data_IF_943165299220
#
_entry.id   IF_943165299220
#
_cell.length_a   1.000
_cell.length_b   1.000
_cell.length_c   1.000
_cell.angle_alpha   90.00
_cell.angle_beta   90.00
_cell.angle_gamma   90.00
#
_symmetry.space_group_name_H-M   'P 1'
#
loop_
_entity.id
_entity.type
_entity.pdbx_description
1 polymer ?
#
# COMPACT_ATOMS: atom_id res chain seq x y z
N UNK A 1 17.24 25.47 -0.85
CA UNK A 1 18.29 25.29 -1.95
C UNK A 1 18.66 24.15 -1.32
N UNK A 2 18.60 22.93 -2.44
CA UNK A 2 18.91 21.64 -2.03
C UNK A 2 20.98 21.97 -2.14
N UNK A 3 21.54 21.35 -1.13
CA UNK A 3 23.18 21.35 -1.19
C UNK A 3 23.60 19.79 -1.56
N UNK A 4 24.08 18.95 -2.40
CA UNK A 4 24.98 18.37 -2.47
C UNK A 4 25.64 17.96 -1.83
N UNK A 5 26.25 17.08 -0.46
CA UNK A 5 27.44 17.14 -0.06
C UNK A 5 27.96 15.68 -0.58
N UNK A 6 29.43 15.77 -0.85
CA UNK A 6 30.12 14.98 -1.53
C UNK A 6 31.06 14.19 -0.40
N UNK A 7 30.79 12.87 0.06
CA UNK A 7 31.78 12.42 1.05
C UNK A 7 33.16 11.90 0.25
N UNK A 8 34.56 11.60 0.64
CA UNK A 8 35.95 10.91 0.35
C UNK A 8 35.44 9.72 0.91
N UNK A 9 35.51 8.38 0.03
CA UNK A 9 36.10 7.10 0.25
C UNK A 9 37.33 6.96 0.80
N UNK A 10 37.19 5.81 1.96
CA UNK A 10 36.17 5.36 3.13
C UNK A 10 35.50 6.13 4.21
N UNK A 11 33.90 6.07 3.84
CA UNK A 11 32.75 6.83 4.51
C UNK A 11 33.19 6.50 5.97
N UNK A 12 33.19 7.37 6.67
CA UNK A 12 33.01 7.33 8.29
C UNK A 12 32.08 6.21 9.11
N UNK A 13 32.22 5.84 10.13
CA UNK A 13 32.40 4.38 10.74
C UNK A 13 30.29 4.60 11.22
N UNK A 14 30.11 5.51 11.36
CA UNK A 14 28.72 6.47 11.42
C UNK A 14 28.10 5.95 10.75
N UNK A 15 28.36 6.19 9.35
CA UNK A 15 27.36 6.10 8.14
C UNK A 15 27.15 4.63 7.69
N UNK A 16 28.62 3.61 7.84
CA UNK A 16 28.59 2.38 7.63
C UNK A 16 27.69 1.80 8.25
N UNK A 17 27.28 1.98 9.53
CA UNK A 17 26.32 0.99 10.31
C UNK A 17 24.65 0.65 10.16
N UNK A 18 24.51 1.66 9.05
CA UNK A 18 23.30 0.82 8.44
C UNK A 18 22.70 -0.18 8.07
N UNK A 19 22.08 -0.97 8.21
CA UNK A 19 21.97 -2.46 7.88
C UNK A 19 21.61 -2.38 6.51
N UNK A 20 22.28 -3.37 5.25
CA UNK A 20 22.01 -3.15 3.93
C UNK A 20 23.01 -2.25 3.30
N UNK A 21 23.67 -1.34 4.20
CA UNK A 21 25.06 -0.39 3.50
C UNK A 21 26.33 -0.88 2.52
N UNK A 22 26.83 -1.26 2.15
CA UNK A 22 27.68 -1.73 1.65
C UNK A 22 28.27 -0.97 0.88
N UNK A 23 29.41 -0.02 1.50
CA UNK A 23 29.90 1.25 0.99
C UNK A 23 30.90 0.94 -0.15
N UNK A 24 31.06 0.01 -1.20
CA UNK A 24 31.70 -0.48 -2.02
C UNK A 24 31.14 0.19 -3.55
N UNK A 25 29.48 -0.02 -2.81
CA UNK A 25 28.85 -0.01 -4.26
C UNK A 25 27.94 1.92 -4.17
N UNK A 26 28.59 2.64 -3.11
CA UNK A 26 28.31 4.15 -3.12
C UNK A 26 26.44 4.45 -2.89
N UNK A 27 25.89 5.26 -2.58
CA UNK A 27 24.73 6.16 -2.29
C UNK A 27 23.88 5.69 -3.09
N UNK A 28 23.90 4.74 -4.34
CA UNK A 28 22.65 4.80 -5.29
C UNK A 28 22.42 3.12 -4.92
N UNK A 29 22.77 2.41 -3.56
CA UNK A 29 22.43 1.15 -3.61
C UNK A 29 20.90 1.16 -2.82
N UNK A 30 19.64 0.31 -3.56
CA UNK A 30 18.80 0.10 -3.44
C UNK A 30 17.73 0.69 -4.18
N UNK A 31 17.98 2.09 -5.33
CA UNK A 31 17.44 2.94 -5.56
C UNK A 31 16.83 1.69 -7.20
N UNK A 32 15.55 2.30 -6.92
CA UNK A 32 14.91 1.07 -7.81
C UNK A 32 15.20 1.54 -9.46
N UNK A 33 14.86 0.36 -10.73
CA UNK A 33 15.67 0.89 -12.03
C UNK A 33 14.67 1.60 -12.46
N UNK A 34 14.57 2.57 -13.27
CA UNK A 34 13.88 3.88 -13.68
C UNK A 34 13.15 3.10 -15.06
N UNK A 35 13.31 1.65 -15.36
CA UNK A 35 12.73 1.05 -16.38
C UNK A 35 10.98 0.73 -16.04
N UNK A 36 10.32 1.23 -17.27
CA UNK A 36 9.34 1.41 -17.24
C UNK A 36 8.46 0.12 -16.78
N UNK A 37 7.29 0.29 -15.85
CA UNK A 37 6.93 -1.05 -15.15
C UNK A 37 5.38 -0.48 -15.37
N UNK A 38 4.67 -1.71 -15.84
CA UNK A 38 3.47 -1.78 -15.87
C UNK A 38 2.26 -2.43 -14.52
N UNK A 39 1.66 -1.70 -13.75
CA UNK A 39 0.95 -1.75 -13.11
C UNK A 39 -0.18 -1.59 -12.74
N UNK A 40 -1.50 -3.03 -12.07
CA UNK A 40 -2.80 -2.34 -12.03
C UNK A 40 -2.80 -2.29 -10.45
N UNK A 41 -3.71 -0.94 -10.72
CA UNK A 41 -3.93 -0.15 -9.53
C UNK A 41 -5.21 -0.22 -9.37
N UNK A 42 -5.85 -1.02 -8.29
CA UNK A 42 -7.05 -1.29 -7.58
C UNK A 42 -7.42 -0.37 -6.03
N UNK A 43 -8.04 1.14 -6.53
CA UNK A 43 -8.56 1.85 -5.20
C UNK A 43 -9.69 1.49 -4.79
N UNK A 44 -10.03 1.00 -3.81
CA UNK A 44 -10.75 1.07 -2.75
C UNK A 44 -11.09 2.32 -2.32
N UNK A 45 -12.84 2.63 -2.25
CA UNK A 45 -12.62 3.98 -1.77
C UNK A 45 -14.36 3.31 -0.90
N UNK A 46 -14.39 3.87 0.04
CA UNK A 46 -15.21 3.43 1.21
C UNK A 46 -16.01 3.94 1.80
N UNK A 47 -16.03 5.41 2.59
CA UNK A 47 -16.39 6.44 2.52
C UNK A 47 -15.70 7.68 2.62
N UNK A 48 -16.60 8.92 3.07
CA UNK A 48 -16.14 10.30 3.46
C UNK A 48 -16.74 10.57 4.65
N UNK A 49 -16.54 11.24 5.64
CA UNK A 49 -16.58 11.99 6.32
C UNK A 49 -16.57 13.01 6.87
N UNK A 50 -17.14 13.57 7.45
CA UNK A 50 -17.75 15.50 7.30
C UNK A 50 -17.44 16.20 6.43
N UNK A 51 -17.61 15.80 5.27
CA UNK A 51 -17.42 16.41 4.06
C UNK A 51 -18.15 17.98 4.19
N UNK A 52 -17.25 19.32 3.45
CA UNK A 52 -17.77 20.68 3.67
C UNK A 52 -19.11 20.85 2.67
N UNK A 53 -20.02 21.37 3.77
CA UNK A 53 -21.19 21.79 2.69
C UNK A 53 -21.20 22.68 1.29
N UNK A 54 -21.32 21.97 0.51
CA UNK A 54 -21.62 22.77 -0.73
C UNK A 54 -22.71 23.59 -1.01
N UNK A 55 -24.18 22.65 -0.71
CA UNK A 55 -25.54 23.36 -1.09
C UNK A 55 -25.82 24.48 -0.13
N UNK A 56 -26.96 25.25 -0.21
CA UNK A 56 -27.59 26.27 0.51
C UNK A 56 -28.34 25.48 1.25
N UNK A 57 -28.84 24.26 1.41
CA UNK A 57 -29.35 23.45 2.37
C UNK A 57 -28.35 22.88 3.41
N UNK A 58 -27.30 22.91 3.05
CA UNK A 58 -26.12 22.63 4.16
C UNK A 58 -25.94 21.58 4.42
N UNK A 59 -25.47 20.90 3.01
CA UNK A 59 -25.41 19.41 2.47
C UNK A 59 -24.89 19.27 1.25
N UNK A 60 -24.51 18.14 0.54
CA UNK A 60 -23.87 17.77 -0.43
C UNK A 60 -24.34 16.73 -1.00
N UNK A 61 -24.48 16.51 -2.72
CA UNK A 61 -24.21 15.43 -3.44
C UNK A 61 -23.06 15.15 -3.80
N UNK A 62 -22.01 14.00 -3.36
CA UNK A 62 -20.94 14.19 -3.21
C UNK A 62 -20.84 12.57 -4.44
N UNK A 63 -19.73 12.40 -5.11
CA UNK A 63 -19.25 11.88 -5.80
C UNK A 63 -18.18 11.51 -6.25
N UNK A 64 -17.51 10.53 -6.57
CA UNK A 64 -16.06 9.78 -6.15
C UNK A 64 -15.20 10.78 -7.94
N UNK A 65 -14.54 11.28 -8.29
CA UNK A 65 -13.33 11.41 -9.11
C UNK A 65 -12.53 10.80 -8.86
N UNK A 66 -11.79 10.00 -9.89
CA UNK A 66 -9.98 8.96 -9.69
C UNK A 66 -9.23 9.60 -11.19
N UNK A 67 -8.27 9.99 -10.91
CA UNK A 67 -7.28 10.46 -11.68
C UNK A 67 -5.77 9.95 -11.89
N UNK A 68 -5.18 9.30 -12.88
CA UNK A 68 -4.56 8.42 -12.42
C UNK A 68 -3.36 8.66 -13.75
N UNK A 69 -2.34 8.90 -14.36
CA UNK A 69 -2.05 9.02 -15.40
C UNK A 69 -2.88 9.62 -16.59
N UNK A 70 -3.63 9.12 -17.79
CA UNK A 70 -4.35 9.55 -18.62
C UNK A 70 -5.92 9.33 -18.16
N UNK A 71 -5.73 8.11 -17.12
CA UNK A 71 -7.06 7.80 -16.84
C UNK A 71 -7.39 8.79 -16.00
N UNK A 72 -9.28 9.00 -16.37
CA UNK A 72 -9.92 10.65 -15.39
C UNK A 72 -10.95 9.57 -15.41
N UNK A 73 -11.58 9.28 -13.92
CA UNK A 73 -13.12 8.29 -13.89
C UNK A 73 -13.64 9.22 -13.05
N UNK A 74 -15.26 9.84 -13.74
CA UNK A 74 -16.21 10.44 -12.93
C UNK A 74 -17.37 9.71 -12.30
N UNK A 75 -17.64 9.18 -11.41
CA UNK A 75 -18.63 8.36 -11.31
C UNK A 75 -19.96 9.22 -11.01
N UNK A 76 -20.48 10.26 -11.37
CA UNK A 76 -20.98 10.83 -11.78
C UNK A 76 -22.25 11.23 -11.20
N UNK A 77 -22.79 9.74 -11.98
CA UNK A 77 -24.37 8.92 -12.11
C UNK A 77 -24.62 8.52 -10.59
N UNK A 78 -23.55 7.76 -10.08
CA UNK A 78 -23.84 7.55 -8.70
C UNK A 78 -23.63 8.40 -7.38
N UNK A 79 -23.77 9.78 -7.91
CA UNK A 79 -23.64 10.63 -6.67
C UNK A 79 -24.67 10.16 -5.39
N UNK A 80 -24.37 10.48 -4.10
CA UNK A 80 -25.13 9.83 -3.14
C UNK A 80 -25.61 11.60 -2.48
N UNK A 81 -27.13 11.82 -2.59
CA UNK A 81 -27.86 12.62 -2.37
C UNK A 81 -28.20 13.28 -1.33
N UNK A 82 -27.82 14.40 -0.42
CA UNK A 82 -27.40 14.94 1.03
C UNK A 82 -27.01 14.30 1.62
N UNK A 83 -26.01 14.21 1.12
CA UNK A 83 -24.94 13.63 2.37
C UNK A 83 -23.32 14.07 2.49
N UNK A 84 -23.16 14.26 3.77
CA UNK A 84 -22.07 14.79 4.34
C UNK A 84 -21.14 13.55 4.93
N UNK A 85 -21.80 12.53 4.91
CA UNK A 85 -21.04 11.42 5.60
C UNK A 85 -20.97 9.72 4.58
N UNK A 86 -20.90 9.87 3.56
CA UNK A 86 -21.06 9.35 2.26
C UNK A 86 -20.43 8.12 2.15
N UNK A 87 -21.10 6.88 2.38
CA UNK A 87 -20.64 5.78 2.04
C UNK A 87 -20.72 5.29 0.99
N UNK A 88 -19.41 5.13 -0.09
CA UNK A 88 -19.66 4.71 -1.27
C UNK A 88 -19.27 3.23 -1.81
N UNK A 89 -18.88 2.64 -0.91
CA UNK A 89 -17.92 0.70 -0.84
C UNK A 89 -17.65 0.49 -2.51
N UNK A 90 -16.96 0.87 -3.11
CA UNK A 90 -16.48 0.91 -4.50
C UNK A 90 -15.62 0.59 -4.67
N UNK A 91 -14.83 0.28 -5.61
CA UNK A 91 -13.46 0.32 -6.33
C UNK A 91 -13.44 -0.06 -7.61
N UNK A 92 -12.08 0.78 -7.90
CA UNK A 92 -11.63 1.43 -9.27
C UNK A 92 -10.34 0.50 -9.62
N UNK A 93 -10.13 0.11 -10.91
CA UNK A 93 -9.60 -0.97 -11.42
C UNK A 93 -8.59 0.29 -12.81
N UNK A 94 -7.61 0.53 -12.38
CA UNK A 94 -6.40 1.52 -13.69
C UNK A 94 -5.34 0.61 -13.88
N UNK A 95 -5.02 0.72 -14.69
CA UNK A 95 -3.62 0.54 -15.56
C UNK A 95 -2.60 1.67 -15.29
N UNK A 96 -1.43 1.25 -14.83
CA UNK A 96 -0.40 2.63 -14.84
C UNK A 96 0.85 2.16 -15.30
N UNK A 97 1.68 3.17 -15.74
CA UNK A 97 3.03 2.73 -16.11
C UNK A 97 3.99 4.07 -15.15
N UNK A 98 4.90 3.01 -13.93
CA UNK A 98 6.20 3.80 -13.47
C UNK A 98 6.51 4.14 -14.04
N UNK A 99 7.78 5.09 -13.86
CA UNK A 99 7.64 6.19 -13.01
C UNK A 99 6.34 7.68 -13.59
N UNK A 100 6.22 6.97 -15.04
CA UNK A 100 5.31 8.89 -15.74
C UNK A 100 4.06 8.51 -14.74
N UNK A 101 3.21 7.69 -14.35
CA UNK A 101 1.94 7.72 -14.00
C UNK A 101 1.41 7.56 -12.81
N UNK A 102 2.60 8.33 -11.55
CA UNK A 102 2.79 7.39 -10.14
C UNK A 102 1.84 8.25 -9.29
N UNK A 103 1.48 9.44 -9.96
CA UNK A 103 0.49 10.34 -8.49
C UNK A 103 -0.80 9.79 -9.03
N UNK A 104 -1.50 9.30 -8.22
CA UNK A 104 -2.85 9.22 -7.76
C UNK A 104 -3.87 10.41 -7.17
N UNK A 105 -4.93 10.98 -7.83
CA UNK A 105 -5.77 11.61 -6.77
C UNK A 105 -7.02 11.16 -7.15
N UNK A 106 -7.26 10.81 -5.71
CA UNK A 106 -8.80 10.89 -5.11
C UNK A 106 -9.71 12.46 -4.51
N UNK A 107 -10.28 12.87 -5.62
CA UNK A 107 -11.50 13.85 -5.42
C UNK A 107 -12.55 13.62 -5.20
N UNK A 108 -13.08 14.20 -4.25
CA UNK A 108 -14.62 14.39 -4.18
C UNK A 108 -15.28 15.78 -4.27
N UNK A 109 -16.42 15.42 -5.40
CA UNK A 109 -17.11 16.18 -6.14
C UNK A 109 -18.57 16.64 -5.79
N UNK A 110 -19.05 17.64 -5.81
CA UNK A 110 -20.63 17.90 -5.35
C UNK A 110 -21.24 17.61 -6.97
N UNK A 111 -22.40 16.95 -7.14
CA UNK A 111 -23.11 16.74 -8.16
C UNK A 111 -24.23 18.73 -8.38
N UNK A 112 -24.00 19.36 -9.33
CA UNK A 112 -24.98 20.01 -9.26
C UNK A 112 -26.16 19.83 -10.46
N UNK A 113 -26.80 20.23 -10.21
CA UNK A 113 -28.28 20.22 -11.04
C UNK A 113 -27.82 21.12 -12.03
N UNK A 114 -27.93 21.93 -12.03
CA UNK A 114 -27.28 23.43 -12.93
C UNK A 114 -25.95 23.64 -12.76
N UNK A 115 -24.97 24.05 -13.69
CA UNK A 115 -23.24 24.73 -13.26
C UNK A 115 -22.57 23.64 -13.73
N UNK A 116 -21.88 24.14 -13.55
CA UNK A 116 -20.29 23.06 -13.03
C UNK A 116 -20.21 22.45 -11.90
N UNK A 117 -20.45 21.26 -11.74
CA UNK A 117 -20.08 20.66 -10.32
C UNK A 117 -18.76 20.83 -9.33
N UNK A 118 -19.43 21.19 -8.17
CA UNK A 118 -18.03 22.05 -7.46
C UNK A 118 -17.00 21.00 -6.87
N UNK A 119 -15.86 21.27 -6.36
CA UNK A 119 -14.85 20.23 -6.19
C UNK A 119 -15.24 20.58 -4.39
N UNK A 120 -15.73 19.59 -3.78
CA UNK A 120 -15.68 19.78 -2.38
C UNK A 120 -13.91 19.35 -1.62
N UNK A 121 -12.98 18.34 -2.24
CA UNK A 121 -11.82 18.20 -2.17
C UNK A 121 -11.17 17.11 -2.18
N UNK A 122 -9.58 17.25 -2.27
CA UNK A 122 -8.76 16.12 -2.81
C UNK A 122 -7.92 15.73 -2.21
N UNK A 123 -7.43 14.59 -2.78
CA UNK A 123 -6.22 13.97 -1.58
C UNK A 123 -5.30 13.12 -3.04
N UNK A 124 -4.14 13.62 -2.68
CA UNK A 124 -2.82 12.77 -3.83
C UNK A 124 -2.16 11.93 -3.07
N UNK A 125 -1.93 10.80 -3.82
CA UNK A 125 -0.90 9.60 -2.96
C UNK A 125 -0.21 9.34 -4.56
N UNK A 126 1.56 9.73 -4.06
CA UNK A 126 2.49 8.63 -4.78
C UNK A 126 2.47 7.40 -4.58
N UNK A 127 2.02 6.84 -5.88
CA UNK A 127 1.83 5.46 -5.81
C UNK A 127 3.57 4.38 -6.10
N UNK A 128 4.18 4.93 -6.85
CA UNK A 128 5.37 4.75 -7.25
C UNK A 128 6.38 4.94 -5.75
N UNK A 129 6.32 5.36 -5.48
CA UNK A 129 7.50 5.39 -3.61
C UNK A 129 6.37 4.43 -2.64
N UNK A 130 5.10 4.28 -2.51
CA UNK A 130 4.54 3.49 -1.93
C UNK A 130 5.06 1.73 -2.86
N UNK A 131 4.97 1.72 -4.14
CA UNK A 131 5.30 0.37 -4.61
C UNK A 131 6.75 0.28 -4.38
N UNK A 132 7.92 1.20 -4.34
CA UNK A 132 8.96 0.83 -3.92
C UNK A 132 9.59 0.90 -2.70
N UNK A 133 9.01 0.92 -1.72
CA UNK A 133 9.05 0.77 -0.35
C UNK A 133 9.47 -0.32 0.31
N UNK A 134 10.07 -0.04 0.78
CA UNK A 134 11.17 -1.79 1.51
C UNK A 134 10.16 -1.90 2.86
N UNK A 135 9.42 -1.34 3.00
CA UNK A 135 8.05 -1.65 3.59
C UNK A 135 6.97 -2.33 3.45
N UNK A 136 7.25 -2.23 2.04
CA UNK A 136 6.24 -2.96 0.91
C UNK A 136 4.71 -2.34 1.42
N UNK A 137 4.38 -1.19 1.17
CA UNK A 137 3.09 -0.39 1.39
C UNK A 137 2.14 -0.75 0.64
N UNK A 138 2.00 -1.76 -0.58
CA UNK A 138 1.29 -2.43 -1.49
C UNK A 138 -0.01 -2.74 -1.25
N UNK A 139 -0.20 -4.18 -0.87
CA UNK A 139 -1.40 -4.62 -0.03
C UNK A 139 -0.74 -4.98 1.60
N UNK A 140 -1.04 -4.74 2.72
CA UNK A 140 -0.46 -4.65 3.76
C UNK A 140 -0.82 -6.08 4.21
N UNK A 141 -0.03 -6.56 5.13
CA UNK A 141 0.03 -7.65 5.73
C UNK A 141 -0.99 -8.02 6.36
N UNK A 142 -1.69 -9.05 5.79
CA UNK A 142 -2.94 -9.47 6.80
C UNK A 142 -2.59 -10.18 7.91
N UNK A 143 -3.52 -9.99 9.07
CA UNK A 143 -3.93 -10.70 10.12
C UNK A 143 -3.36 -12.42 10.03
N UNK A 144 -4.49 -12.77 9.32
CA UNK A 144 -4.47 -14.54 8.96
C UNK A 144 -4.51 -14.37 7.60
N UNK A 145 -4.34 -16.11 6.87
CA UNK A 145 -4.31 -16.00 5.71
C UNK A 145 -5.78 -16.76 5.36
N UNK A 146 -6.37 -16.80 3.93
CA UNK A 146 -7.72 -17.45 4.27
C UNK A 146 -7.71 -17.46 2.58
N UNK A 147 -8.14 -18.52 1.88
CA UNK A 147 -8.26 -18.86 0.56
C UNK A 147 -9.74 -18.89 0.28
N UNK A 148 -10.06 -18.69 0.99
CA UNK A 148 -12.21 -18.17 0.56
C UNK A 148 -12.67 -17.43 2.12
N UNK A 149 -14.08 -16.68 1.32
CA UNK A 149 -14.53 -16.03 2.42
C UNK A 149 -14.43 -14.45 2.14
N UNK A 150 -15.02 -13.64 3.01
CA UNK A 150 -14.77 -12.38 2.87
C UNK A 150 -13.59 -11.90 3.43
N UNK A 151 -12.58 -12.74 4.01
CA UNK A 151 -11.24 -12.40 4.43
C UNK A 151 -9.84 -13.06 3.31
N UNK A 152 -10.44 -13.60 2.37
CA UNK A 152 -9.54 -13.57 1.32
C UNK A 152 -8.17 -13.35 1.08
N UNK A 153 -7.39 -13.72 0.88
CA UNK A 153 -5.65 -13.22 1.00
C UNK A 153 -5.88 -12.07 -0.82
N UNK A 154 -5.60 -11.25 -0.29
CA UNK A 154 -6.15 -9.65 -1.35
C UNK A 154 -4.47 -9.69 -2.03
N UNK A 155 -3.27 -9.99 -1.69
CA UNK A 155 -2.21 -9.95 -2.24
C UNK A 155 -2.02 -11.01 -3.39
N UNK A 156 -1.64 -10.95 -4.78
CA UNK A 156 -1.04 -11.47 -5.66
C UNK A 156 -0.10 -12.89 -5.33
N UNK A 157 0.95 -12.61 -4.67
CA UNK A 157 1.91 -13.54 -4.01
C UNK A 157 1.52 -13.94 -2.65
N UNK A 158 1.89 -15.33 -2.58
CA UNK A 158 1.30 -15.98 -1.74
C UNK A 158 2.17 -15.36 -0.42
N UNK A 159 2.18 -15.79 0.82
CA UNK A 159 3.25 -15.43 1.94
C UNK A 159 4.12 -15.84 2.04
N UNK A 160 4.25 -17.51 1.70
CA UNK A 160 5.53 -18.13 1.54
C UNK A 160 6.45 -17.24 -0.06
N UNK A 161 5.81 -16.75 -1.06
CA UNK A 161 6.86 -16.38 -2.10
C UNK A 161 7.26 -15.22 -2.04
N UNK A 162 6.28 -14.16 -0.47
CA UNK A 162 6.70 -13.29 -0.51
C UNK A 162 8.47 -13.09 0.63
N UNK A 163 7.95 -14.00 1.90
CA UNK A 163 9.08 -14.54 2.43
C UNK A 163 10.21 -14.84 1.82
N UNK A 164 9.96 -15.26 0.73
CA UNK A 164 11.28 -16.19 -0.07
C UNK A 164 11.84 -14.95 -0.86
N UNK A 165 11.10 -14.12 -1.62
CA UNK A 165 11.40 -12.71 -2.15
C UNK A 165 12.44 -11.69 -1.36
N UNK A 166 11.30 -11.35 0.31
CA UNK A 166 12.61 -10.84 1.35
C UNK A 166 13.68 -11.68 1.67
N UNK A 167 13.60 -12.28 1.83
CA UNK A 167 14.83 -13.35 1.96
C UNK A 167 16.23 -13.17 1.14
N UNK A 168 15.65 -13.20 -0.06
CA UNK A 168 16.53 -13.31 -1.62
C UNK A 168 16.83 -11.81 -1.59
N UNK A 169 16.40 -10.74 -1.32
CA UNK A 169 16.71 -9.43 -1.53
C UNK A 169 17.81 -8.91 -0.34
N UNK A 170 17.38 -9.09 0.64
CA UNK A 170 18.01 -8.88 1.79
C UNK A 170 19.10 -10.09 2.19
N UNK A 171 19.23 -11.02 1.25
CA UNK A 171 20.54 -11.83 1.65
C UNK A 171 20.69 -12.21 2.21
N UNK A 172 19.59 -13.15 2.99
CA UNK A 172 19.49 -13.83 4.44
C UNK A 172 18.91 -15.06 4.00
N UNK A 173 19.65 -16.14 4.50
CA UNK A 173 19.58 -17.52 4.51
C UNK A 173 17.93 -17.41 4.86
N UNK A 174 17.44 -18.43 4.14
CA UNK A 174 16.14 -19.20 4.67
C UNK A 174 14.84 -18.56 3.57
N UNK A 175 13.64 -18.94 3.16
CA UNK A 175 12.54 -19.43 4.48
C UNK A 175 12.85 -21.06 4.31
N UNK A 176 13.34 -21.87 5.74
CA UNK A 176 13.36 -23.46 6.40
C UNK A 176 12.30 -23.33 6.60
N UNK A 177 11.41 -24.02 5.97
CA UNK A 177 9.80 -24.93 6.06
C UNK A 177 10.48 -26.21 7.34
N UNK A 178 10.06 -26.36 8.55
CA UNK A 178 10.70 -27.68 8.97
C UNK A 178 9.22 -28.36 10.15
N UNK A 179 9.48 -29.65 10.12
CA UNK A 179 8.62 -30.23 10.95
C UNK A 179 8.18 -29.95 12.39
N UNK A 180 6.79 -29.78 12.79
CA UNK A 180 6.59 -29.51 13.69
C UNK A 180 5.76 -27.96 13.35
N UNK A 181 5.81 -27.39 12.60
CA UNK A 181 4.88 -26.07 12.09
C UNK A 181 5.87 -24.70 12.41
N UNK A 182 7.34 -25.10 11.92
CA UNK A 182 8.35 -24.15 11.61
C UNK A 182 8.46 -23.85 10.41
N UNK A 183 8.68 -22.01 10.68
CA UNK A 183 9.88 -21.52 9.59
C UNK A 183 10.98 -20.71 10.18
N UNK A 184 12.09 -21.39 9.41
CA UNK A 184 13.52 -20.40 9.96
C UNK A 184 13.94 -19.62 8.91
N UNK A 185 14.60 -18.48 9.77
CA UNK A 185 14.69 -17.30 8.42
C UNK A 185 16.38 -16.64 9.48
N UNK A 186 17.33 -16.73 8.95
CA UNK A 186 18.70 -16.25 9.77
C UNK A 186 18.33 -17.37 11.08
N UNK A 187 18.58 -16.65 12.16
CA UNK A 187 18.38 -17.10 13.75
C UNK A 187 17.24 -17.23 14.14
N UNK A 188 16.51 -16.70 13.67
CA UNK A 188 14.57 -16.24 13.91
C UNK A 188 14.06 -17.79 13.13
N UNK A 189 13.33 -18.37 14.66
CA UNK A 189 12.07 -19.16 14.21
C UNK A 189 10.51 -18.79 14.32
N UNK A 190 9.56 -18.99 13.97
CA UNK A 190 8.33 -18.58 13.87
C UNK A 190 7.52 -20.02 13.94
N UNK A 191 6.70 -20.33 14.01
CA UNK A 191 5.52 -21.43 14.56
C UNK A 191 4.53 -20.77 14.48
N UNK A 192 3.69 -21.63 13.79
CA UNK A 192 1.82 -21.58 13.27
C UNK A 192 1.86 -22.38 12.67
N UNK A 193 0.14 -22.67 12.28
CA UNK A 193 -0.93 -23.33 11.80
C UNK A 193 0.05 -24.10 10.53
N UNK A 194 -0.35 -25.81 10.23
CA UNK A 194 0.31 -26.39 9.51
C UNK A 194 -0.62 -26.56 7.89
N UNK A 195 -2.17 -25.90 8.61
CA UNK A 195 -3.48 -26.54 8.06
C UNK A 195 -4.49 -25.32 7.76
N UNK A 196 -4.82 -25.35 6.47
CA UNK A 196 -6.29 -24.27 5.76
C UNK A 196 -6.84 -25.07 5.49
N UNK A 197 -8.54 -24.79 6.02
CA UNK A 197 -9.72 -25.19 5.46
C UNK A 197 -10.50 -24.25 3.95
N UNK A 198 -10.41 -25.16 3.27
CA UNK A 198 -11.47 -25.23 1.96
C UNK A 198 -12.67 -24.10 2.21
N UNK A 199 -13.30 -23.77 1.28
CA UNK A 199 -14.46 -23.82 0.87
C UNK A 199 -15.57 -24.75 1.44
N UNK A 200 -15.36 -25.74 1.48
CA UNK A 200 -15.98 -27.43 1.58
C UNK A 200 -15.63 -27.86 3.30
N UNK A 201 -15.03 -26.95 3.90
CA UNK A 201 -14.55 -27.06 5.43
C UNK A 201 -13.31 -28.34 4.89
N UNK A 202 -12.83 -28.70 4.29
CA UNK A 202 -11.61 -29.63 4.13
C UNK A 202 -10.49 -29.01 4.58
N UNK A 203 -9.65 -29.70 5.60
CA UNK A 203 -8.26 -29.01 5.92
C UNK A 203 -7.20 -29.61 5.00
N UNK A 204 -6.38 -29.00 4.60
CA UNK A 204 -5.39 -28.78 3.57
C UNK A 204 -3.98 -28.60 4.39
N UNK A 205 -2.67 -29.60 3.87
CA UNK A 205 -1.72 -29.00 4.48
C UNK A 205 -1.36 -27.81 3.68
N UNK A 206 -0.42 -26.64 4.81
CA UNK A 206 0.21 -25.28 4.10
C UNK A 206 0.88 -24.90 4.47
N UNK A 207 2.07 -23.88 4.52
CA UNK A 207 2.95 -23.46 5.02
C UNK A 207 3.03 -21.87 5.13
N UNK A 208 1.96 -21.22 4.58
CA UNK A 208 1.45 -20.21 4.12
C UNK A 208 0.89 -19.37 5.65
N UNK A 209 0.53 -20.15 6.61
CA UNK A 209 0.13 -19.33 8.05
C UNK A 209 1.72 -19.04 8.71
N UNK A 210 2.98 -20.13 8.26
CA UNK A 210 3.86 -20.08 9.03
C UNK A 210 4.62 -18.69 8.01
N UNK A 211 4.69 -18.79 7.17
CA UNK A 211 5.21 -17.30 6.50
C UNK A 211 5.01 -16.09 6.91
N UNK A 212 2.84 -16.39 6.82
CA UNK A 212 2.58 -14.97 7.35
C UNK A 212 3.32 -14.70 8.87
N UNK A 213 3.28 -15.76 9.55
CA UNK A 213 3.75 -15.13 11.34
C UNK A 213 5.38 -14.60 10.95
N UNK A 214 6.14 -15.14 10.24
CA UNK A 214 7.62 -14.33 9.81
C UNK A 214 7.51 -13.04 9.40
N UNK A 215 6.41 -12.99 8.30
CA UNK A 215 6.44 -11.68 7.50
C UNK A 215 5.83 -10.54 8.79
N UNK A 216 4.60 -10.90 9.39
CA UNK A 216 4.21 -9.84 10.28
C UNK A 216 5.54 -9.67 11.64
N UNK A 217 6.39 -10.17 11.51
CA UNK A 217 7.92 -10.45 12.45
C UNK A 217 9.07 -10.05 11.63
N UNK A 218 9.03 -9.30 10.37
CA UNK A 218 10.09 -9.08 9.71
C UNK A 218 11.06 -8.40 10.30
N UNK A 219 10.55 -7.53 11.06
CA UNK A 219 11.29 -6.50 11.68
C UNK A 219 12.43 -6.93 12.61
N UNK A 220 11.73 -8.37 13.16
CA UNK A 220 12.65 -8.90 14.06
C UNK A 220 14.40 -9.40 13.41
N UNK A 221 13.78 -9.97 11.99
CA UNK A 221 14.88 -10.69 11.36
C UNK A 221 16.26 -9.74 10.90
N UNK A 222 17.25 -10.22 11.84
CA UNK A 222 18.61 -9.46 11.61
C UNK A 222 19.39 -8.93 10.32
N UNK A 223 20.12 -7.50 10.11
CA UNK A 223 20.35 -6.86 8.76
C UNK A 223 19.42 -6.82 7.69
N UNK A 224 18.34 -7.65 7.61
CA UNK A 224 17.26 -7.73 6.49
C UNK A 224 15.73 -7.00 7.26
N UNK A 225 15.99 -6.99 8.61
CA UNK A 225 14.41 -6.89 9.28
C UNK A 225 13.85 -5.23 8.48
N UNK A 226 12.76 -5.36 8.39
CA UNK A 226 12.28 -3.44 8.56
C UNK A 226 10.14 -3.92 9.14
N UNK A 227 9.82 -2.72 9.74
CA UNK A 227 8.38 -2.68 10.18
C UNK A 227 7.46 -3.02 8.57
N UNK A 228 6.84 -3.90 7.75
CA UNK A 228 5.80 -3.90 6.93
C UNK A 228 4.81 -3.39 7.48
N UNK A 229 4.32 -2.68 6.17
CA UNK A 229 3.08 -2.00 6.58
C UNK A 229 1.86 -3.32 6.92
N UNK A 230 1.05 -3.46 8.26
CA UNK A 230 0.09 -4.21 7.94
C UNK A 230 -0.93 -3.66 7.54
N UNK A 231 -2.35 -4.70 7.18
CA UNK A 231 -3.33 -4.03 6.79
C UNK A 231 -4.01 -3.06 7.42
N UNK A 232 -4.60 -1.98 6.77
CA UNK A 232 -5.23 -0.95 7.92
C UNK A 232 -6.10 -0.32 6.32
N UNK A 233 -6.81 0.35 6.92
CA UNK A 233 -8.02 1.52 6.02
C UNK A 233 -7.13 2.98 6.20
N UNK A 234 -6.36 3.47 5.14
CA UNK A 234 -6.14 4.51 5.45
C UNK A 234 -7.25 5.71 4.89
N UNK A 235 -7.29 6.82 6.15
CA UNK A 235 -8.30 7.73 6.07
C UNK A 235 -7.17 8.97 5.66
N UNK A 236 -7.88 9.62 4.67
CA UNK A 236 -6.68 11.04 4.27
C UNK A 236 -7.73 12.14 4.25
N UNK A 237 -7.18 13.52 4.56
CA UNK A 237 -7.70 14.72 4.60
C UNK A 237 -8.17 14.83 3.23
N UNK A 238 -9.05 15.78 2.68
CA UNK A 238 -9.26 16.51 1.68
C UNK A 238 -8.85 17.58 1.42
N UNK A 239 -8.63 18.00 0.80
CA UNK A 239 -8.06 19.55 0.58
C UNK A 239 -8.57 20.22 -0.50
N UNK A 240 -9.09 21.36 -0.95
CA UNK A 240 -8.92 22.14 -2.08
C UNK A 240 -8.19 23.11 -2.41
N UNK A 241 -7.61 23.43 -3.78
CA UNK A 241 -7.06 24.33 -4.50
C UNK A 241 -7.13 25.89 -3.82
N UNK A 242 -8.63 25.84 -3.92
CA UNK A 242 -8.91 26.97 -3.83
C UNK A 242 -9.08 27.17 -2.19
N UNK A 243 -9.35 26.34 -1.45
CA UNK A 243 -9.29 26.97 0.30
C UNK A 243 -8.14 26.77 0.76
N UNK A 244 -6.93 26.61 0.82
CA UNK A 244 -5.27 26.83 1.01
C UNK A 244 -5.09 26.61 2.54
N UNK A 245 -5.08 25.59 3.17
CA UNK A 245 -5.15 25.38 4.80
C UNK A 245 -6.19 24.68 5.66
N UNK A 246 -7.24 24.49 4.51
CA UNK A 246 -8.67 24.60 5.21
C UNK A 246 -9.31 22.44 4.99
N UNK A 247 -9.04 21.99 5.58
CA UNK A 247 -9.48 20.39 5.24
C UNK A 247 -11.06 20.12 4.79
N UNK A 248 -11.30 19.71 3.91
CA UNK A 248 -12.63 19.74 3.20
C UNK A 248 -13.70 18.62 3.55
#
# INVERSE_FOLDING_TARGET
QGSMCVYKVPLPDDITKEAGYDPTFGMFQGIPSNDPINVLVRVYVVRATDLHPADINGKADPYIAIKLGKTDIKDKENYISKQLNPVFGKSFDIEATFPMESMLTVSVYDWDLVGTDDLIGETKIDLENRYYSKHRATCGVAQTYSIHGYNTWRDPMKPSQILSKLCKEGKVDGPHFGPGGRVKVANRVFTGPTEIEDENGQKKPTDEHLALAALRHWEDVPKAGCRLVPEHEEARPLLNPDKPGIEQ
#
